data_IF_498200491802
#
_entry.id   IF_498200491802
#
_cell.length_a   1.000
_cell.length_b   1.000
_cell.length_c   1.000
_cell.angle_alpha   90.00
_cell.angle_beta   90.00
_cell.angle_gamma   90.00
#
_symmetry.space_group_name_H-M   'P 1'
#
loop_
_entity.id
_entity.type
_entity.pdbx_description
1 polymer ?
#
# COMPACT_ATOMS: atom_id res chain seq x y z
N UNK A 1 6.92 3.36 -20.83
CA UNK A 1 5.74 2.41 -20.88
C UNK A 1 5.91 1.75 -19.43
N UNK A 2 5.11 1.17 -18.94
CA UNK A 2 4.73 -0.45 -18.17
C UNK A 2 4.00 -1.13 -18.71
N UNK A 3 4.37 -2.51 -19.02
CA UNK A 3 3.59 -3.17 -19.62
C UNK A 3 2.54 -3.45 -19.15
N UNK A 4 1.74 -3.29 -18.16
CA UNK A 4 0.70 -3.17 -16.84
C UNK A 4 -0.23 -1.87 -17.18
N UNK A 5 -1.14 -1.95 -16.81
CA UNK A 5 -2.02 -0.63 -16.94
C UNK A 5 -2.76 -1.13 -15.65
N UNK A 6 -3.08 0.49 -15.09
CA UNK A 6 -3.93 0.42 -13.85
C UNK A 6 -5.22 0.95 -14.44
N UNK A 7 -6.01 -0.29 -14.15
CA UNK A 7 -7.56 -0.90 -14.56
C UNK A 7 -8.39 -0.31 -13.24
N UNK A 8 -9.86 -0.19 -13.16
CA UNK A 8 -10.51 -0.69 -12.00
C UNK A 8 -10.62 -1.33 -11.58
N UNK A 9 -10.50 -3.00 -12.37
CA UNK A 9 -10.49 -4.35 -12.02
C UNK A 9 -8.85 -4.64 -11.14
N UNK A 10 -7.65 -4.18 -11.58
CA UNK A 10 -6.40 -4.04 -10.98
C UNK A 10 -6.53 -3.30 -9.97
N UNK A 11 -7.01 -1.98 -9.69
CA UNK A 11 -7.33 -1.21 -8.35
C UNK A 11 -7.60 -2.31 -7.34
N UNK A 12 -8.48 -2.38 -7.46
CA UNK A 12 -9.41 -3.82 -6.73
C UNK A 12 -8.98 -4.52 -6.27
N UNK A 13 -7.83 -5.50 -7.27
CA UNK A 13 -7.19 -6.63 -7.10
C UNK A 13 -6.37 -6.14 -5.93
N UNK A 14 -5.66 -5.27 -6.71
CA UNK A 14 -4.53 -4.75 -5.52
C UNK A 14 -4.83 -3.88 -4.03
N UNK A 15 -6.47 -3.50 -4.25
CA UNK A 15 -6.00 -3.33 -2.46
C UNK A 15 -6.80 -4.63 -1.63
N UNK A 16 -7.28 -5.35 -2.89
CA UNK A 16 -7.66 -6.60 -1.77
C UNK A 16 -6.74 -6.94 -1.25
N UNK A 17 -5.01 -7.41 -1.84
CA UNK A 17 -4.05 -8.30 -1.76
C UNK A 17 -3.27 -6.99 -0.95
N UNK A 18 -3.31 -6.07 -1.01
CA UNK A 18 -2.70 -5.56 -0.66
C UNK A 18 -2.90 -3.84 0.58
N UNK A 19 -4.23 -4.35 1.03
CA UNK A 19 -4.55 -2.83 2.05
C UNK A 19 -4.67 -3.39 3.52
N UNK A 20 -4.51 -4.80 3.73
CA UNK A 20 -3.82 -5.20 5.09
C UNK A 20 -3.28 -4.65 5.37
N UNK A 21 -1.98 -4.37 4.78
CA UNK A 21 -0.63 -3.90 5.04
C UNK A 21 -0.95 -2.23 5.66
N UNK A 22 -1.69 -1.47 4.99
CA UNK A 22 -1.71 -0.68 5.49
C UNK A 22 -2.06 -0.91 6.62
N UNK A 23 -3.37 -1.39 7.70
CA UNK A 23 -3.87 -1.73 8.57
C UNK A 23 -2.66 -2.15 9.41
N UNK A 24 -1.91 -2.97 9.09
CA UNK A 24 -0.71 -4.08 9.56
C UNK A 24 0.02 -2.86 10.54
N UNK A 25 0.47 -1.76 9.77
CA UNK A 25 1.43 -0.83 9.80
C UNK A 25 1.16 0.67 11.13
N UNK A 26 -0.44 0.50 10.59
CA UNK A 26 -0.87 1.78 11.09
C UNK A 26 -1.37 0.68 12.85
N UNK A 27 -1.59 -0.27 12.68
CA UNK A 27 -1.24 -0.92 14.78
C UNK A 27 -0.18 -1.46 15.32
N UNK A 28 0.98 -1.37 14.28
CA UNK A 28 2.08 -1.32 14.31
C UNK A 28 2.54 0.53 15.11
N UNK A 29 2.24 1.11 14.92
CA UNK A 29 2.48 2.69 15.12
C UNK A 29 0.98 3.40 15.60
N UNK A 30 0.24 1.85 16.33
CA UNK A 30 -0.77 2.15 17.30
C UNK A 30 -1.91 3.16 17.08
N UNK A 31 -1.97 3.31 15.67
CA UNK A 31 -2.97 4.43 14.88
C UNK A 31 -4.11 3.75 15.17
N UNK A 32 -5.11 4.14 16.60
CA UNK A 32 -6.34 3.48 16.52
C UNK A 32 -7.89 4.40 15.81
N UNK A 33 -8.90 3.59 15.55
CA UNK A 33 -9.93 4.26 14.82
C UNK A 33 -10.33 5.09 15.97
N UNK A 34 -10.37 5.62 17.07
CA UNK A 34 -10.83 6.68 17.47
C UNK A 34 -9.79 7.78 17.39
N UNK A 35 -8.47 7.93 16.59
CA UNK A 35 -7.70 9.07 16.53
C UNK A 35 -8.52 10.04 15.38
N UNK A 36 -8.34 11.12 15.97
CA UNK A 36 -9.25 11.70 14.86
C UNK A 36 -8.82 12.09 13.22
N UNK A 37 -7.25 11.51 13.18
CA UNK A 37 -6.61 11.38 11.89
C UNK A 37 -6.70 9.86 11.20
N UNK A 38 -7.13 9.14 11.96
CA UNK A 38 -7.44 7.82 11.19
C UNK A 38 -7.82 7.45 9.83
N UNK A 39 -8.60 8.67 9.54
CA UNK A 39 -9.34 8.07 8.09
C UNK A 39 -8.51 8.86 7.16
N UNK A 40 -7.55 9.87 7.31
CA UNK A 40 -6.69 10.78 6.91
C UNK A 40 -5.46 9.88 6.49
N UNK A 41 -4.83 9.18 7.60
CA UNK A 41 -3.91 7.64 7.18
C UNK A 41 -4.13 6.68 6.79
N UNK A 42 -5.37 6.38 6.76
CA UNK A 42 -5.73 5.35 5.11
C UNK A 42 -5.90 5.91 4.24
N UNK A 43 -6.56 7.35 3.93
CA UNK A 43 -6.25 7.58 2.91
C UNK A 43 -5.11 7.61 1.82
N UNK A 44 -4.04 8.12 2.92
CA UNK A 44 -2.83 8.43 2.74
C UNK A 44 -1.81 7.40 2.12
N UNK A 45 -2.69 6.21 2.59
CA UNK A 45 -1.74 4.52 2.57
C UNK A 45 -2.45 4.43 1.20
N UNK A 46 -4.01 4.30 1.13
CA UNK A 46 -4.37 4.06 -0.39
C UNK A 46 -3.45 4.24 -1.14
N UNK A 47 -3.31 5.93 -1.33
CA UNK A 47 -2.83 6.40 -2.32
C UNK A 47 -1.16 6.16 -2.46
N UNK A 48 -0.65 5.93 -1.59
CA UNK A 48 0.82 5.49 -1.35
C UNK A 48 0.67 4.35 -1.79
N UNK A 49 0.04 3.04 -1.84
CA UNK A 49 -0.15 2.02 -2.22
C UNK A 49 -0.17 2.24 -3.95
N UNK A 50 -0.99 2.81 -4.34
CA UNK A 50 -1.23 3.19 -5.69
C UNK A 50 -0.05 3.86 -6.35
N UNK A 51 0.57 4.50 -5.76
CA UNK A 51 1.62 5.40 -6.22
C UNK A 51 2.52 4.11 -6.50
N UNK A 52 3.38 3.43 -5.67
CA UNK A 52 3.93 2.27 -5.03
C UNK A 52 3.76 1.48 -5.77
N UNK A 53 2.71 0.95 -6.71
CA UNK A 53 2.30 0.26 -7.54
C UNK A 53 2.83 0.37 -8.84
N UNK A 54 2.58 1.86 -9.11
CA UNK A 54 3.23 2.64 -10.52
C UNK A 54 4.31 2.88 -10.56
N UNK A 55 5.13 2.96 -9.72
CA UNK A 55 7.19 2.84 -9.22
C UNK A 55 7.28 1.45 -9.67
N UNK A 56 6.61 0.96 -9.36
CA UNK A 56 7.01 -0.89 -9.08
C UNK A 56 7.23 -1.53 -10.66
N UNK A 57 8.87 -2.21 -10.66
CA UNK A 57 9.37 -2.06 -12.28
C UNK A 57 8.64 -3.34 -12.53
N UNK A 58 8.26 -4.52 -11.73
CA UNK A 58 7.74 -5.43 -11.94
C UNK A 58 6.24 -5.47 -11.04
N UNK A 59 5.56 -6.12 -11.89
CA UNK A 59 3.71 -6.06 -11.47
C UNK A 59 3.62 -7.20 -10.35
N UNK A 60 3.65 -6.76 -9.14
CA UNK A 60 2.86 -7.24 -8.03
C UNK A 60 2.06 -8.56 -7.63
N UNK A 61 0.92 -7.98 -8.69
CA UNK A 61 0.09 -9.22 -8.90
C UNK A 61 0.66 -10.14 -9.74
N UNK A 62 1.48 -10.02 -10.63
CA UNK A 62 2.17 -10.67 -11.42
C UNK A 62 2.59 -12.76 -11.09
N UNK A 63 3.56 -13.06 -9.51
CA UNK A 63 3.72 -13.73 -9.23
C UNK A 63 3.88 -13.20 -7.49
N UNK A 64 4.26 -14.29 -6.68
CA UNK A 64 4.08 -14.83 -5.29
C UNK A 64 5.31 -14.07 -5.05
N UNK A 65 6.36 -14.21 -5.43
CA UNK A 65 7.84 -13.56 -5.28
C UNK A 65 8.14 -12.11 -5.16
N UNK A 66 7.09 -11.47 -6.59
CA UNK A 66 6.74 -10.00 -6.87
C UNK A 66 5.93 -9.61 -5.89
N UNK A 67 4.95 -10.26 -5.62
CA UNK A 67 3.68 -9.52 -4.25
C UNK A 67 4.84 -9.37 -3.25
N UNK A 68 5.78 -10.42 -2.44
CA UNK A 68 6.48 -10.49 -1.20
C UNK A 68 7.77 -9.56 -1.67
N UNK A 69 7.77 -9.44 -2.21
CA UNK A 69 8.91 -8.04 -2.60
C UNK A 69 8.48 -6.86 -2.61
N UNK A 70 6.90 -6.32 -3.09
CA UNK A 70 6.49 -5.42 -3.25
C UNK A 70 5.97 -5.18 -1.41
N UNK A 71 5.49 -6.30 -0.82
CA UNK A 71 4.84 -6.38 0.18
C UNK A 71 5.73 -5.32 1.48
N UNK A 72 6.98 -5.84 0.94
CA UNK A 72 8.34 -5.61 2.09
C UNK A 72 8.52 -3.96 1.76
N UNK A 73 8.55 -3.27 0.52
CA UNK A 73 8.76 -2.29 -0.14
C UNK A 73 7.72 -0.86 0.71
N UNK A 74 6.38 -1.77 0.47
CA UNK A 74 5.27 -0.82 0.89
C UNK A 74 5.08 -0.67 2.36
N UNK A 75 5.49 -1.71 2.75
CA UNK A 75 5.70 -1.94 4.52
C UNK A 75 6.40 -0.85 5.41
N UNK A 76 7.59 -0.69 4.68
CA UNK A 76 8.94 0.05 4.57
C UNK A 76 8.57 1.80 4.34
N UNK A 77 7.79 1.83 3.27
CA UNK A 77 7.31 3.40 2.89
C UNK A 77 6.14 3.89 3.52
N UNK A 78 5.17 3.02 3.95
CA UNK A 78 4.39 3.31 4.63
C UNK A 78 4.78 3.90 6.25
N UNK A 79 5.45 2.37 6.36
CA UNK A 79 6.17 2.93 8.07
C UNK A 79 6.62 4.52 8.44
N UNK A 80 7.50 4.86 6.94
CA UNK A 80 7.84 6.25 7.17
C UNK A 80 7.12 7.29 6.88
N UNK A 81 6.35 6.84 6.09
CA UNK A 81 5.85 8.13 5.72
C UNK A 81 4.67 8.14 6.86
N UNK A 82 4.05 7.41 7.57
CA UNK A 82 3.36 7.69 8.79
C UNK A 82 4.46 8.47 10.12
N UNK A 83 5.32 7.55 10.10
CA UNK A 83 5.77 8.33 11.44
C UNK A 83 6.66 9.65 10.78
N UNK A 84 7.01 10.28 10.00
CA UNK A 84 7.00 11.61 9.96
C UNK A 84 5.92 12.27 8.84
N UNK A 85 5.02 12.12 9.40
CA UNK A 85 3.56 13.31 9.34
C UNK A 85 3.86 14.36 9.63
#
# INVERSE_FOLDING_TARGET
MKAWTETEETTTQLFEQFEGIIYHVMKKLNIQKNNSEYDDFLQEGRLLLLESYQESQSNPLDSADTAKQFNIYLQRKLYWKFLNR
#
